data_IF_476779814732
#
_entry.id   IF_476779814732
#
_cell.length_a   1.000
_cell.length_b   1.000
_cell.length_c   1.000
_cell.angle_alpha   90.00
_cell.angle_beta   90.00
_cell.angle_gamma   90.00
#
_symmetry.space_group_name_H-M   'P 1'
#
loop_
_entity.id
_entity.type
_entity.pdbx_description
1 polymer ?
#
# COMPACT_ATOMS: atom_id res chain seq x y z
N UNK A 1 37.00 -39.17 -10.72
CA UNK A 1 36.94 -39.98 -11.73
C UNK A 1 35.57 -40.23 -11.86
N UNK A 2 34.97 -39.82 -13.18
CA UNK A 2 33.77 -40.02 -14.13
C UNK A 2 32.56 -39.49 -13.48
N UNK A 3 32.06 -38.24 -13.81
CA UNK A 3 31.25 -37.78 -15.14
C UNK A 3 29.64 -37.63 -14.84
N UNK A 4 29.07 -36.87 -14.90
CA UNK A 4 27.44 -36.23 -15.98
C UNK A 4 26.39 -37.47 -15.39
N UNK A 5 25.21 -37.06 -14.96
CA UNK A 5 23.81 -36.70 -15.60
C UNK A 5 23.13 -35.60 -15.47
N UNK A 6 23.29 -34.62 -16.13
CA UNK A 6 22.46 -33.59 -16.58
C UNK A 6 21.25 -33.73 -16.12
N UNK A 7 20.12 -33.11 -15.19
CA UNK A 7 18.30 -32.69 -15.85
C UNK A 7 18.07 -31.25 -15.46
N UNK A 8 18.44 -30.62 -16.28
CA UNK A 8 17.82 -29.55 -16.61
C UNK A 8 15.81 -29.13 -16.21
N UNK A 9 15.72 -28.26 -15.48
CA UNK A 9 13.95 -28.11 -15.59
C UNK A 9 13.91 -26.71 -14.63
N UNK A 10 14.49 -25.62 -15.61
CA UNK A 10 13.15 -24.83 -15.90
C UNK A 10 12.19 -24.32 -14.89
N UNK A 11 12.67 -23.38 -14.00
CA UNK A 11 11.44 -22.37 -13.52
C UNK A 11 11.06 -20.84 -13.48
N UNK A 12 11.60 -20.48 -14.85
CA UNK A 12 10.81 -19.61 -15.34
C UNK A 12 9.57 -19.26 -15.78
N UNK A 13 8.44 -18.06 -15.81
CA UNK A 13 7.96 -17.73 -16.27
C UNK A 13 5.77 -18.70 -15.75
N UNK A 14 5.59 -17.92 -14.70
CA UNK A 14 4.30 -17.80 -14.11
C UNK A 14 3.32 -16.46 -14.73
N UNK A 15 3.68 -15.62 -15.30
CA UNK A 15 3.01 -14.48 -15.74
C UNK A 15 3.25 -14.42 -17.80
N UNK A 16 2.62 -15.07 -18.58
CA UNK A 16 2.27 -14.96 -19.72
C UNK A 16 1.49 -15.99 -20.59
N UNK A 17 0.55 -17.02 -20.01
CA UNK A 17 0.11 -18.02 -20.76
C UNK A 17 -1.46 -17.83 -19.87
N UNK A 18 -2.48 -16.90 -20.00
CA UNK A 18 -3.51 -16.68 -20.06
C UNK A 18 -4.46 -15.91 -20.64
N UNK A 19 -3.79 -15.65 -21.87
CA UNK A 19 -4.48 -14.93 -23.17
C UNK A 19 -3.95 -16.09 -24.82
N UNK A 20 -4.78 -16.89 -24.60
CA UNK A 20 -4.79 -17.79 -25.78
C UNK A 20 -5.48 -19.25 -25.83
N UNK A 21 -6.39 -18.92 -25.73
CA UNK A 21 -7.65 -20.29 -25.81
C UNK A 21 -8.50 -20.31 -25.54
N UNK A 22 -9.40 -18.38 -25.52
CA UNK A 22 -10.97 -18.01 -25.87
C UNK A 22 -10.92 -18.25 -27.49
N UNK A 23 -11.40 -19.38 -27.83
CA UNK A 23 -11.81 -19.74 -29.29
C UNK A 23 -12.63 -20.90 -29.21
N UNK A 24 -12.68 -21.69 -28.36
CA UNK A 24 -13.59 -22.88 -28.12
C UNK A 24 -15.17 -22.68 -27.31
N UNK A 25 -14.81 -21.40 -26.31
CA UNK A 25 -15.67 -21.13 -25.54
C UNK A 25 -17.29 -20.19 -25.71
N UNK A 26 -16.98 -19.83 -26.86
CA UNK A 26 -18.74 -19.07 -26.74
C UNK A 26 -19.86 -20.08 -27.65
N UNK A 27 -19.34 -21.36 -28.33
CA UNK A 27 -20.45 -22.47 -28.49
C UNK A 27 -20.72 -23.45 -26.74
N UNK A 28 -19.53 -23.31 -26.26
CA UNK A 28 -20.09 -24.17 -24.92
C UNK A 28 -20.57 -23.29 -24.38
N UNK A 29 -20.57 -22.08 -23.88
CA UNK A 29 -21.25 -21.18 -22.92
C UNK A 29 -22.59 -21.19 -23.59
N UNK A 30 -22.84 -21.31 -24.62
CA UNK A 30 -24.02 -21.56 -25.99
C UNK A 30 -25.06 -22.50 -25.57
N UNK A 31 -24.65 -23.65 -25.76
CA UNK A 31 -24.93 -24.98 -25.69
C UNK A 31 -24.67 -25.33 -24.22
N UNK A 32 -24.19 -24.93 -22.76
CA UNK A 32 -24.56 -24.97 -21.80
C UNK A 32 -25.75 -24.03 -21.58
N UNK A 33 -26.03 -22.87 -22.21
CA UNK A 33 -27.34 -21.78 -22.03
C UNK A 33 -28.58 -22.60 -21.98
N UNK A 34 -28.54 -23.30 -23.53
CA UNK A 34 -29.29 -24.02 -23.86
C UNK A 34 -30.05 -25.13 -22.59
N UNK A 35 -29.21 -25.92 -22.08
CA UNK A 35 -29.66 -26.66 -20.94
C UNK A 35 -30.68 -25.97 -19.86
N UNK A 36 -30.74 -24.64 -19.52
CA UNK A 36 -31.47 -23.87 -18.64
C UNK A 36 -32.72 -23.28 -18.98
N UNK A 37 -33.85 -23.20 -18.60
CA UNK A 37 -34.81 -22.89 -18.28
C UNK A 37 -34.65 -21.59 -19.08
N UNK A 38 -35.35 -21.08 -20.14
CA UNK A 38 -35.51 -19.96 -20.58
C UNK A 38 -35.05 -18.15 -19.58
N UNK A 39 -36.13 -18.76 -18.32
CA UNK A 39 -36.53 -18.09 -17.29
C UNK A 39 -34.70 -17.52 -16.87
N UNK A 40 -33.95 -18.65 -16.42
CA UNK A 40 -32.75 -19.01 -15.58
C UNK A 40 -31.62 -17.99 -16.53
N UNK A 41 -31.88 -17.70 -17.96
CA UNK A 41 -31.09 -17.37 -18.91
C UNK A 41 -31.53 -15.70 -18.49
N UNK A 42 -32.25 -15.40 -18.74
CA UNK A 42 -33.24 -13.88 -18.69
C UNK A 42 -32.81 -13.66 -17.48
N UNK A 43 -32.60 -14.00 -15.64
CA UNK A 43 -32.30 -13.52 -14.89
C UNK A 43 -31.09 -13.41 -14.69
N UNK A 44 -29.79 -14.19 -15.45
CA UNK A 44 -28.53 -14.16 -15.34
C UNK A 44 -28.02 -13.05 -16.22
N UNK A 45 -29.14 -12.83 -17.11
CA UNK A 45 -28.66 -11.38 -18.03
C UNK A 45 -28.82 -10.08 -17.52
N UNK A 46 -30.14 -10.07 -16.53
CA UNK A 46 -30.29 -8.99 -15.84
C UNK A 46 -29.79 -8.72 -14.95
N UNK A 47 -29.17 -9.93 -14.19
CA UNK A 47 -27.83 -9.99 -13.12
C UNK A 47 -26.81 -9.33 -13.36
N UNK A 48 -26.15 -9.66 -14.64
CA UNK A 48 -25.26 -9.14 -15.18
C UNK A 48 -25.13 -7.58 -15.88
N UNK A 49 -26.43 -7.27 -16.18
CA UNK A 49 -26.58 -5.65 -16.88
C UNK A 49 -26.78 -5.26 -15.37
N UNK A 50 -27.19 -5.61 -14.14
CA UNK A 50 -27.01 -4.49 -13.01
C UNK A 50 -25.86 -4.78 -12.44
N UNK A 51 -25.20 -5.62 -12.55
CA UNK A 51 -23.28 -5.56 -12.20
C UNK A 51 -22.97 -4.58 -13.01
N UNK A 52 -22.99 -4.24 -14.19
CA UNK A 52 -22.25 -3.55 -14.92
C UNK A 52 -22.99 -2.27 -14.37
N UNK A 53 -24.38 -1.83 -14.35
CA UNK A 53 -24.66 -0.34 -14.16
C UNK A 53 -23.99 0.15 -12.67
N UNK A 54 -24.11 -1.04 -11.54
CA UNK A 54 -23.36 -0.72 -10.47
C UNK A 54 -21.95 -0.62 -10.50
N UNK A 55 -20.73 -1.28 -11.47
CA UNK A 55 -20.00 -0.41 -11.73
C UNK A 55 -19.58 0.52 -12.20
N UNK A 56 -20.13 1.30 -13.43
CA UNK A 56 -20.57 2.04 -13.96
C UNK A 56 -20.95 3.15 -12.88
N UNK A 57 -21.84 3.42 -11.94
CA UNK A 57 -21.85 4.15 -11.09
C UNK A 57 -21.00 4.28 -9.82
N UNK A 58 -20.26 3.32 -9.48
CA UNK A 58 -19.15 3.34 -8.54
C UNK A 58 -17.90 3.77 -9.39
N UNK A 59 -17.86 3.78 -10.56
CA UNK A 59 -16.60 4.80 -11.12
C UNK A 59 -17.05 6.09 -11.40
N UNK A 60 -18.31 5.84 -12.04
CA UNK A 60 -18.80 7.58 -12.28
C UNK A 60 -18.57 8.56 -10.51
N UNK A 61 -19.14 7.96 -9.44
CA UNK A 61 -18.86 8.55 -7.92
C UNK A 61 -17.74 9.00 -7.48
N UNK A 62 -16.42 8.22 -7.98
CA UNK A 62 -15.40 8.15 -7.94
C UNK A 62 -14.75 9.03 -8.23
N UNK A 63 -15.27 9.16 -9.93
CA UNK A 63 -14.57 10.17 -10.56
C UNK A 63 -15.01 11.86 -10.47
N UNK A 64 -16.31 11.85 -10.09
CA UNK A 64 -17.23 12.84 -9.10
C UNK A 64 -16.49 13.33 -7.75
N UNK A 65 -16.52 13.00 -7.15
CA UNK A 65 -16.09 12.72 -5.84
C UNK A 65 -14.48 13.47 -5.83
N UNK A 66 -13.59 12.79 -6.97
CA UNK A 66 -12.59 13.27 -6.80
C UNK A 66 -12.48 14.91 -7.96
N UNK A 67 -13.14 14.75 -8.59
CA UNK A 67 -13.05 16.19 -9.28
C UNK A 67 -13.74 17.54 -8.33
N UNK A 68 -15.00 17.09 -7.61
CA UNK A 68 -15.21 17.85 -6.33
C UNK A 68 -14.40 18.06 -5.74
N UNK A 69 -13.46 17.43 -4.60
CA UNK A 69 -12.78 17.25 -3.96
C UNK A 69 -11.39 18.52 -4.37
N UNK A 70 -11.08 18.16 -6.09
CA UNK A 70 -10.09 18.86 -6.94
C UNK A 70 -10.48 20.45 -6.27
N UNK A 71 -11.71 20.83 -6.97
CA UNK A 71 -12.47 21.91 -7.09
C UNK A 71 -12.45 22.66 -5.14
N UNK A 72 -12.81 21.90 -4.45
CA UNK A 72 -13.25 22.33 -2.91
C UNK A 72 -11.50 22.45 -2.55
N UNK A 73 -10.44 21.67 -3.03
CA UNK A 73 -9.24 22.14 -2.86
C UNK A 73 -9.08 23.24 -3.86
N UNK A 74 -9.15 23.75 -4.82
CA UNK A 74 -9.17 25.07 -5.47
C UNK A 74 -9.36 26.23 -4.96
N UNK A 75 -11.12 25.92 -4.37
CA UNK A 75 -11.46 26.74 -3.87
C UNK A 75 -10.35 27.10 -2.24
N UNK A 76 -10.55 26.52 -1.55
CA UNK A 76 -9.54 26.87 -0.14
C UNK A 76 -8.32 27.58 -0.86
N UNK A 77 -7.62 27.14 -1.71
CA UNK A 77 -6.26 27.16 -2.63
C UNK A 77 -6.15 28.90 -3.14
N UNK A 78 -7.62 29.16 -3.38
CA UNK A 78 -7.39 30.19 -4.18
C UNK A 78 -7.22 31.43 -3.30
N UNK A 79 -6.78 31.79 -2.04
CA UNK A 79 -6.21 32.72 -1.07
C UNK A 79 -4.54 32.55 -0.75
N UNK A 80 -4.13 31.16 -0.88
CA UNK A 80 -2.80 30.66 -0.92
C UNK A 80 -2.06 31.20 -1.91
N UNK A 81 -1.02 31.39 -1.99
CA UNK A 81 0.13 31.53 -2.86
C UNK A 81 0.09 30.24 -3.30
N UNK A 82 0.70 30.04 -5.39
CA UNK A 82 0.61 28.41 -5.78
C UNK A 82 2.07 27.96 -5.49
N UNK A 83 2.61 28.47 -4.60
CA UNK A 83 4.05 27.80 -3.85
C UNK A 83 4.09 27.26 -2.55
N UNK A 84 2.90 28.22 -2.04
CA UNK A 84 2.47 27.45 -0.67
C UNK A 84 1.86 25.70 -1.10
N UNK A 85 0.61 26.07 -1.90
CA UNK A 85 0.27 24.77 -2.27
C UNK A 85 0.94 23.50 -2.50
N UNK A 86 2.13 23.56 -3.16
CA UNK A 86 3.24 22.91 -3.80
C UNK A 86 4.12 22.80 -2.76
N UNK A 87 4.07 23.21 -1.79
CA UNK A 87 5.14 22.61 -0.59
C UNK A 87 4.26 22.22 0.00
N UNK A 88 2.93 22.55 0.52
CA UNK A 88 1.83 21.37 1.61
C UNK A 88 1.81 20.18 0.77
N UNK A 89 1.53 19.78 -0.51
CA UNK A 89 1.68 19.17 -1.29
C UNK A 89 2.60 17.89 -1.15
N UNK A 90 3.77 18.73 -1.82
CA UNK A 90 4.85 17.93 -1.53
C UNK A 90 5.40 17.12 0.32
N UNK A 91 4.77 17.98 0.81
CA UNK A 91 5.45 17.99 2.69
C UNK A 91 4.15 16.47 2.81
N UNK A 92 3.23 16.47 1.89
CA UNK A 92 2.10 15.47 2.38
C UNK A 92 2.45 14.14 1.37
N UNK A 93 3.11 14.34 0.52
CA UNK A 93 3.46 13.01 -0.18
C UNK A 93 4.59 12.70 0.34
N UNK A 94 5.68 13.52 0.86
CA UNK A 94 6.53 12.61 1.67
C UNK A 94 6.06 12.05 2.95
N UNK A 95 5.48 12.86 4.00
CA UNK A 95 5.36 12.06 5.00
C UNK A 95 4.23 11.09 4.79
N UNK A 96 3.17 10.90 3.83
CA UNK A 96 2.59 9.37 3.47
C UNK A 96 3.84 8.90 2.81
N UNK A 97 5.05 8.89 2.33
CA UNK A 97 5.84 8.18 1.87
C UNK A 97 6.52 7.25 3.17
N UNK A 98 7.36 8.59 3.83
CA UNK A 98 7.80 8.05 4.98
C UNK A 98 6.91 6.81 5.76
N UNK A 99 5.69 7.64 6.14
CA UNK A 99 4.56 6.34 6.63
C UNK A 99 4.75 4.84 6.28
N UNK A 100 4.33 4.61 4.79
CA UNK A 100 3.86 3.59 4.11
C UNK A 100 5.79 3.01 3.96
N UNK A 101 6.68 3.49 3.46
CA UNK A 101 7.91 2.60 3.90
C UNK A 101 7.94 1.94 5.88
N UNK A 102 8.23 2.95 6.74
CA UNK A 102 8.23 2.52 7.74
C UNK A 102 7.18 1.28 8.44
N UNK A 103 5.78 1.45 7.80
CA UNK A 103 4.57 0.39 8.05
C UNK A 103 5.36 -0.89 7.21
N UNK A 104 5.55 -1.01 5.53
CA UNK A 104 6.25 -1.96 5.39
C UNK A 104 7.81 -2.76 5.96
N UNK A 105 8.55 -1.48 6.43
CA UNK A 105 9.56 -2.11 7.42
C UNK A 105 9.19 -2.86 8.82
N UNK A 106 8.18 -2.76 9.42
CA UNK A 106 7.29 -2.96 10.30
C UNK A 106 7.00 -4.54 9.77
N UNK A 107 6.24 -4.72 9.38
CA UNK A 107 5.64 -5.68 8.78
C UNK A 107 6.54 -6.59 8.05
N UNK A 108 7.56 -6.47 7.63
CA UNK A 108 8.96 -7.36 6.86
C UNK A 108 9.43 -7.97 8.68
N UNK A 109 9.19 -6.90 9.90
CA UNK A 109 10.17 -7.05 10.68
C UNK A 109 9.24 -8.44 11.36
N UNK A 110 7.99 -7.84 11.63
CA UNK A 110 6.76 -9.30 11.95
C UNK A 110 7.16 -10.50 11.28
N UNK A 111 7.35 -10.96 9.50
CA UNK A 111 7.47 -11.72 9.01
C UNK A 111 9.13 -12.34 9.69
N UNK A 112 9.85 -12.09 9.57
CA UNK A 112 10.71 -12.68 9.93
C UNK A 112 10.67 -13.45 11.60
N UNK A 113 9.96 -12.19 12.16
CA UNK A 113 9.91 -12.96 13.49
C UNK A 113 8.94 -14.26 13.38
N UNK A 114 7.99 -14.34 12.74
CA UNK A 114 6.94 -15.23 12.78
C UNK A 114 7.70 -16.48 11.47
N UNK A 115 8.75 -16.29 11.05
CA UNK A 115 9.19 -17.40 10.44
C UNK A 115 9.03 -17.07 8.53
N UNK A 116 8.11 -16.41 8.22
CA UNK A 116 7.99 -16.38 6.92
C UNK A 116 9.24 -15.68 5.93
N UNK A 117 9.23 -16.15 4.77
CA UNK A 117 10.37 -15.05 4.30
C UNK A 117 10.18 -13.94 3.79
N UNK A 118 10.79 -13.18 3.80
CA UNK A 118 11.02 -11.64 3.11
C UNK A 118 11.83 -11.62 2.06
N UNK A 119 11.53 -10.28 1.06
CA UNK A 119 12.30 -10.11 0.12
C UNK A 119 13.49 -9.64 -0.42
N UNK A 120 14.17 -10.67 -1.13
CA UNK A 120 15.52 -10.18 -1.42
C UNK A 120 16.06 -8.98 -0.75
N UNK A 121 17.17 -8.63 -0.36
CA UNK A 121 17.99 -6.98 -0.29
C UNK A 121 17.35 -6.77 1.11
N UNK A 122 16.26 -7.26 1.37
CA UNK A 122 15.19 -6.40 3.06
C UNK A 122 16.51 -6.67 3.94
N UNK A 123 17.48 -7.65 4.28
CA UNK A 123 18.69 -7.62 5.21
C UNK A 123 19.84 -8.26 4.23
N UNK A 124 20.99 -7.34 4.40
CA UNK A 124 21.87 -7.38 4.31
C UNK A 124 23.21 -7.54 5.12
N UNK A 125 23.91 -8.10 5.63
CA UNK A 125 25.14 -8.36 6.26
C UNK A 125 24.29 -7.46 7.59
N UNK A 126 23.20 -7.94 8.12
CA UNK A 126 22.90 -7.61 9.50
C UNK A 126 22.39 -6.35 9.34
N UNK A 127 22.43 -5.73 8.48
CA UNK A 127 21.34 -4.01 8.07
C UNK A 127 20.27 -4.64 7.38
N UNK A 128 19.18 -3.55 7.74
CA UNK A 128 17.91 -3.63 7.47
C UNK A 128 18.09 -2.22 6.35
N UNK A 129 18.30 -2.77 5.09
CA UNK A 129 18.25 -1.42 4.38
C UNK A 129 17.48 -0.41 3.59
N UNK A 130 16.62 -1.08 3.74
CA UNK A 130 15.06 0.11 3.64
C UNK A 130 15.17 1.02 5.31
N UNK A 131 15.17 0.70 5.86
CA UNK A 131 15.40 1.54 7.36
C UNK A 131 16.41 2.11 7.39
N UNK A 132 17.81 2.14 6.66
CA UNK A 132 19.14 3.18 6.72
C UNK A 132 19.03 4.13 5.77
N UNK A 133 18.00 3.83 4.64
CA UNK A 133 17.40 4.57 3.81
C UNK A 133 16.36 5.53 4.41
N UNK A 134 15.42 5.28 5.12
CA UNK A 134 14.72 6.01 5.43
C UNK A 134 15.60 7.26 6.71
N UNK A 135 16.53 6.32 7.51
CA UNK A 135 17.50 7.68 8.08
C UNK A 135 18.09 8.77 6.92
N UNK A 136 18.66 8.10 6.29
CA UNK A 136 19.22 9.08 5.27
C UNK A 136 18.18 10.45 4.67
N UNK A 137 16.83 9.91 4.04
CA UNK A 137 16.21 10.51 3.42
C UNK A 137 15.08 11.30 4.84
N UNK A 138 15.14 11.16 5.71
CA UNK A 138 14.76 12.11 6.96
C UNK A 138 15.75 13.10 7.14
N UNK A 139 16.84 13.02 7.51
CA UNK A 139 18.23 14.16 7.40
C UNK A 139 17.83 14.98 6.22
N UNK A 140 17.88 14.05 4.86
CA UNK A 140 17.67 15.57 3.92
C UNK A 140 16.56 15.71 3.91
N UNK A 141 15.52 15.56 4.08
CA UNK A 141 14.31 16.15 3.71
C UNK A 141 13.82 16.91 5.18
N UNK A 142 14.14 16.73 6.39
CA UNK A 142 14.12 17.54 7.60
C UNK A 142 13.24 18.88 7.56
N UNK A 143 14.21 20.11 6.54
CA UNK A 143 13.35 20.92 6.27
C UNK A 143 11.85 21.05 6.25
N UNK A 144 11.86 20.26 4.72
CA UNK A 144 10.47 20.17 4.48
C UNK A 144 9.18 19.48 5.05
N UNK A 145 9.42 18.21 5.77
CA UNK A 145 8.89 17.97 6.39
C UNK A 145 8.54 18.77 7.70
N UNK A 146 9.70 19.15 8.55
CA UNK A 146 9.60 20.39 9.43
C UNK A 146 9.95 19.90 10.41
N UNK A 147 9.77 20.13 11.96
CA UNK A 147 10.79 19.36 12.77
C UNK A 147 9.47 18.33 13.75
N UNK A 148 8.23 18.77 13.70
CA UNK A 148 7.45 17.68 14.45
C UNK A 148 7.05 16.46 13.80
N UNK A 149 7.00 15.99 12.22
CA UNK A 149 6.63 14.77 11.22
C UNK A 149 8.40 14.63 11.73
N UNK A 150 9.42 14.94 11.44
CA UNK A 150 10.70 14.63 11.61
C UNK A 150 10.90 13.91 12.91
N UNK A 151 10.68 14.62 13.78
CA UNK A 151 10.75 14.40 15.38
C UNK A 151 10.16 12.46 15.33
N UNK A 152 8.77 12.94 15.05
CA UNK A 152 7.66 11.64 15.02
C UNK A 152 8.14 10.57 14.32
N UNK A 153 8.49 10.96 12.85
CA UNK A 153 9.53 9.57 12.03
C UNK A 153 10.69 8.69 12.43
N UNK A 154 11.23 9.91 13.42
CA UNK A 154 12.93 9.67 14.26
C UNK A 154 12.43 8.88 14.85
N UNK A 155 11.27 8.97 15.81
CA UNK A 155 11.12 8.32 16.96
C UNK A 155 10.70 6.76 16.15
N UNK A 156 9.77 6.86 15.49
CA UNK A 156 9.19 5.29 14.51
C UNK A 156 10.56 4.68 13.91
N UNK A 157 11.12 5.10 13.53
CA UNK A 157 12.66 4.24 12.61
C UNK A 157 13.64 3.93 13.75
N UNK A 158 13.62 4.57 14.88
CA UNK A 158 14.55 4.28 16.18
C UNK A 158 13.70 2.69 16.93
N UNK A 159 12.38 2.89 16.59
CA UNK A 159 12.02 1.87 17.25
C UNK A 159 11.60 0.35 16.72
N UNK A 160 11.42 0.80 14.92
CA UNK A 160 11.60 -0.21 14.48
C UNK A 160 12.78 -0.82 14.34
N UNK A 161 13.98 -0.22 14.84
CA UNK A 161 15.24 -0.32 14.89
C UNK A 161 15.37 -1.43 15.82
N UNK A 162 15.11 -0.64 16.89
CA UNK A 162 14.84 -1.72 18.25
C UNK A 162 14.32 -2.85 18.26
N UNK A 163 13.18 -2.56 17.78
CA UNK A 163 12.63 -4.00 17.71
C UNK A 163 12.95 -4.75 16.67
N UNK A 164 13.94 -5.13 15.11
CA UNK A 164 14.55 -5.63 14.58
C UNK A 164 15.52 -6.05 15.44
N UNK A 165 16.13 -5.65 16.77
CA UNK A 165 16.93 -6.24 17.76
C UNK A 165 16.24 -6.77 18.53
N UNK A 166 14.85 -7.37 18.66
CA UNK A 166 14.39 -7.83 20.17
C UNK A 166 14.48 -9.39 19.43
N UNK A 167 15.03 -10.49 20.79
CA UNK A 167 15.20 -11.77 20.51
C UNK A 167 13.78 -12.09 20.22
N UNK A 168 13.43 -13.36 19.46
CA UNK A 168 12.63 -14.14 19.58
C UNK A 168 11.82 -14.85 19.90
N UNK A 169 12.51 -14.88 21.44
CA UNK A 169 12.29 -15.65 22.44
C UNK A 169 11.65 -14.37 23.51
N UNK A 170 11.43 -13.20 23.01
CA UNK A 170 11.42 -12.18 24.11
C UNK A 170 10.07 -11.52 23.56
N UNK A 171 9.09 -12.18 24.06
CA UNK A 171 7.60 -11.83 23.33
C UNK A 171 7.05 -10.49 23.84
N UNK A 172 7.26 -10.28 25.55
CA UNK A 172 6.68 -8.69 25.80
C UNK A 172 7.19 -8.05 25.25
N UNK A 173 8.54 -7.77 25.06
CA UNK A 173 9.12 -6.65 24.84
C UNK A 173 8.54 -6.61 22.99
N UNK A 174 8.71 -7.60 21.98
CA UNK A 174 7.78 -6.89 20.95
C UNK A 174 6.28 -6.21 21.32
N UNK A 175 5.39 -7.12 22.16
CA UNK A 175 4.39 -6.27 22.56
C UNK A 175 4.40 -4.75 22.67
N UNK A 176 5.26 -4.53 23.71
CA UNK A 176 5.64 -3.44 24.20
C UNK A 176 6.13 -2.25 23.04
N UNK A 177 6.67 -3.16 22.16
CA UNK A 177 7.25 -2.36 21.10
C UNK A 177 5.78 -1.75 19.96
N UNK A 178 5.33 -3.07 19.80
CA UNK A 178 4.18 -2.93 19.12
C UNK A 178 2.57 -1.42 19.36
N UNK A 179 2.71 -1.46 20.79
CA UNK A 179 2.50 -0.75 21.62
C UNK A 179 2.52 1.05 21.28
N UNK A 180 3.81 0.98 21.64
CA UNK A 180 5.13 2.26 21.58
C UNK A 180 4.67 2.79 19.63
N UNK A 181 4.53 1.59 18.99
CA UNK A 181 4.18 1.83 17.52
C UNK A 181 2.63 2.23 17.17
N UNK A 182 1.35 1.79 18.12
CA UNK A 182 0.71 2.68 17.99
C UNK A 182 0.45 3.85 18.46
N UNK A 183 1.05 4.26 19.60
CA UNK A 183 0.78 5.38 19.65
C UNK A 183 1.66 6.16 18.94
N UNK A 184 2.72 6.48 18.70
CA UNK A 184 3.47 6.98 18.01
C UNK A 184 2.55 7.19 16.34
N UNK A 185 1.80 6.45 15.52
CA UNK A 185 1.10 6.42 14.46
C UNK A 185 -0.24 7.40 14.57
N UNK A 186 -0.72 7.05 16.37
CA UNK A 186 -1.55 8.27 16.71
C UNK A 186 -1.04 9.57 16.66
N UNK A 187 -0.23 10.04 17.23
CA UNK A 187 0.36 11.18 17.50
C UNK A 187 0.68 11.32 15.74
N UNK A 188 1.08 10.55 14.68
CA UNK A 188 1.45 10.99 13.69
C UNK A 188 0.11 11.60 12.74
N UNK A 189 -0.72 11.18 13.32
CA UNK A 189 -2.31 11.79 12.58
C UNK A 189 -2.92 12.74 13.13
N UNK A 190 -2.18 13.06 14.63
CA UNK A 190 -2.55 14.42 15.21
C UNK A 190 -1.56 15.53 14.81
N UNK A 191 -0.76 15.25 14.10
CA UNK A 191 0.32 16.15 13.52
C UNK A 191 -0.33 16.48 12.21
N UNK A 192 -0.81 15.32 11.33
CA UNK A 192 -1.48 15.43 10.09
C UNK A 192 -2.73 16.05 10.38
N UNK A 193 -3.26 16.23 11.37
CA UNK A 193 -4.44 17.13 11.80
C UNK A 193 -4.13 18.30 11.64
N UNK A 194 -3.33 18.16 12.78
CA UNK A 194 -3.09 20.12 13.24
C UNK A 194 -2.50 20.11 11.80
N UNK A 195 -1.14 19.97 10.92
CA UNK A 195 -0.96 20.59 9.59
C UNK A 195 -1.55 20.78 8.70
N UNK A 196 -2.46 19.62 8.52
CA UNK A 196 -3.86 19.56 7.14
C UNK A 196 -4.91 19.73 7.23
N UNK A 197 -5.28 19.95 8.56
CA UNK A 197 -6.94 20.03 8.84
C UNK A 197 -8.03 18.98 8.40
N UNK A 198 -7.07 17.59 8.02
CA UNK A 198 -8.14 16.52 7.30
C UNK A 198 -9.08 16.23 7.65
N UNK A 199 -9.90 16.46 9.13
CA UNK A 199 -11.05 16.60 9.58
C UNK A 199 -12.11 17.10 8.95
N UNK A 200 -11.51 18.41 8.42
CA UNK A 200 -12.18 19.66 7.90
C UNK A 200 -12.56 19.28 5.84
N UNK A 201 -11.76 18.09 5.69
CA UNK A 201 -12.24 17.89 4.58
C UNK A 201 -13.03 16.94 4.23
N UNK A 202 -14.74 17.44 4.07
CA UNK A 202 -15.62 16.78 4.11
C UNK A 202 -15.76 15.39 2.83
N UNK A 203 -15.86 14.07 2.85
CA UNK A 203 -15.72 13.10 2.47
C UNK A 203 -16.85 12.94 1.34
#
# INVERSE_FOLDING_TARGET
MLINKATVLSGGCWANEFISESGGDMTQLLDWLTHYSPLVVLLLAVAAALLFLIKLIVEKSIAAEFEHKAKVFELLLTRRSAFEEKVLLDRFALVTGFSSQLELVMTQLNRIRSGQPVPDGFMTQQEIVPLTQVFIDLEVQRLLLGEDFHRVFTQQALLALSSANIAKANKEAWCQAGEQWGLLRQELRQTLEAAFSVSNIRW
#
